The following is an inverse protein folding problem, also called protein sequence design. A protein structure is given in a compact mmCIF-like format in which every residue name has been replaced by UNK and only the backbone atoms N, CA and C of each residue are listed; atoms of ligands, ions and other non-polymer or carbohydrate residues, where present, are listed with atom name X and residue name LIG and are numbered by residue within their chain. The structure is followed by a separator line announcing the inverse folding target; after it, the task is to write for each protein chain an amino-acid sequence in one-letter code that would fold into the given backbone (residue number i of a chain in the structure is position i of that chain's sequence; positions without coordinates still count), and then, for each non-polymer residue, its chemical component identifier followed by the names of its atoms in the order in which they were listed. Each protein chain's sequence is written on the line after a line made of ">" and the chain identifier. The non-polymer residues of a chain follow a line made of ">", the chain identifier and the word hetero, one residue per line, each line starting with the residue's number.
data_IF_947545087823
#
_entry.id   IF_947545087823
#
_cell.length_a   1.000
_cell.length_b   1.000
_cell.length_c   1.000
_cell.angle_alpha   90.00
_cell.angle_beta   90.00
_cell.angle_gamma   90.00
#
_symmetry.space_group_name_H-M   'P 1'
#
loop_
_entity.id
_entity.type
_entity.pdbx_description
1 polymer ?
#
# COMPACT_ATOMS: atom_id res chain seq x y z
N UNK A 1 23.98 13.41 14.61
CA UNK A 1 23.49 14.70 15.05
C UNK A 1 22.15 14.57 13.69
N UNK A 2 20.84 14.47 14.65
CA UNK A 2 19.61 14.99 14.21
C UNK A 2 19.59 16.53 13.98
N UNK A 3 19.72 16.86 12.57
CA UNK A 3 20.26 17.97 12.10
C UNK A 3 18.10 18.98 12.18
N UNK A 4 16.95 17.73 12.22
CA UNK A 4 15.80 17.93 11.73
C UNK A 4 14.94 16.83 12.02
N UNK A 5 14.30 17.36 13.17
CA UNK A 5 13.21 16.69 13.92
C UNK A 5 12.13 17.69 14.30
N UNK A 6 10.80 16.45 13.46
CA UNK A 6 9.89 17.54 13.43
C UNK A 6 8.96 16.23 14.70
N UNK A 7 8.61 16.50 16.25
CA UNK A 7 7.90 16.06 16.89
C UNK A 7 6.65 16.44 16.82
N UNK A 8 5.52 15.11 17.11
CA UNK A 8 4.45 15.53 17.30
C UNK A 8 3.94 16.61 18.29
N UNK A 9 2.50 17.20 18.53
CA UNK A 9 2.47 17.32 19.60
C UNK A 9 1.50 16.80 20.54
N UNK A 10 1.50 15.28 20.23
CA UNK A 10 1.26 13.85 20.98
C UNK A 10 2.09 13.02 20.50
N UNK A 11 3.01 12.07 21.03
CA UNK A 11 3.61 10.90 21.15
C UNK A 11 2.58 9.90 21.42
N UNK A 12 2.36 8.88 20.38
CA UNK A 12 1.59 7.65 21.00
C UNK A 12 2.28 6.52 21.21
N UNK A 13 3.80 6.58 21.38
CA UNK A 13 4.73 5.51 21.23
C UNK A 13 6.20 6.50 21.04
N UNK A 14 7.21 5.55 21.02
CA UNK A 14 8.58 6.00 20.83
C UNK A 14 9.36 5.55 19.73
N UNK A 15 8.51 5.14 18.43
CA UNK A 15 9.00 5.18 17.20
C UNK A 15 9.94 6.07 16.27
N UNK A 16 10.83 5.96 15.68
CA UNK A 16 11.21 6.75 14.83
C UNK A 16 11.24 6.29 13.28
N UNK A 17 10.89 7.50 12.52
CA UNK A 17 10.98 7.44 10.92
C UNK A 17 11.53 8.18 10.59
N UNK A 18 12.59 7.62 10.11
CA UNK A 18 13.38 8.48 8.96
C UNK A 18 13.06 8.61 7.49
N UNK A 19 12.80 9.66 7.22
CA UNK A 19 13.03 9.65 5.71
C UNK A 19 14.13 10.11 5.13
N UNK A 20 14.53 8.91 4.67
CA UNK A 20 15.78 9.06 3.63
C UNK A 20 15.72 9.49 2.22
N UNK A 21 16.59 10.30 1.35
CA UNK A 21 16.75 10.49 0.09
C UNK A 21 17.36 10.12 -0.55
N UNK A 22 17.64 9.26 -1.94
CA UNK A 22 18.53 8.44 -2.17
C UNK A 22 18.62 9.26 -3.30
N UNK A 23 19.67 9.93 -3.81
CA UNK A 23 19.85 9.80 -5.00
C UNK A 23 20.38 8.84 -6.04
N UNK A 24 19.41 8.65 -7.44
CA UNK A 24 20.04 7.34 -8.18
C UNK A 24 20.86 7.63 -8.75
N UNK A 25 21.74 9.16 -8.78
CA UNK A 25 22.55 9.30 -10.06
C UNK A 25 23.84 10.03 -9.68
N UNK A 26 24.42 9.68 -9.83
CA UNK A 26 26.15 10.42 -9.36
C UNK A 26 26.82 10.49 -8.21
N UNK A 27 26.53 10.35 -6.94
CA UNK A 27 27.43 10.72 -5.87
C UNK A 27 27.21 9.92 -4.59
N UNK A 28 26.49 9.15 -4.60
CA UNK A 28 25.86 8.15 -3.69
C UNK A 28 25.77 9.19 -2.45
N UNK A 29 25.07 10.15 -2.56
CA UNK A 29 24.82 11.28 -1.29
C UNK A 29 23.63 10.61 -0.60
N UNK A 30 23.63 9.60 0.81
CA UNK A 30 21.93 9.84 1.02
C UNK A 30 21.96 11.22 1.88
N UNK A 31 20.99 11.59 1.79
CA UNK A 31 20.60 12.90 2.38
C UNK A 31 19.49 12.06 3.19
N UNK A 32 20.06 12.04 4.82
CA UNK A 32 18.65 11.68 6.05
C UNK A 32 18.58 12.95 6.49
N UNK A 33 17.70 13.86 6.56
CA UNK A 33 17.31 14.81 7.26
C UNK A 33 16.04 15.29 8.08
N UNK A 34 14.99 14.08 7.86
CA UNK A 34 13.99 14.21 8.75
C UNK A 34 13.55 13.16 9.71
N UNK A 35 13.13 13.17 11.32
CA UNK A 35 12.92 12.32 12.25
C UNK A 35 11.89 12.37 12.38
N UNK A 36 10.19 11.60 12.30
CA UNK A 36 9.46 11.87 12.90
C UNK A 36 9.00 11.41 13.82
N UNK A 37 8.68 11.68 15.47
CA UNK A 37 8.67 10.47 16.39
C UNK A 37 7.31 10.43 16.48
N UNK A 38 6.66 9.18 16.95
CA UNK A 38 5.65 8.86 16.64
C UNK A 38 5.38 7.04 16.10
N UNK A 39 4.25 6.98 16.53
CA UNK A 39 3.59 5.15 15.61
C UNK A 39 3.16 6.34 13.96
N UNK A 40 3.92 6.37 13.10
CA UNK A 40 3.07 6.45 12.06
C UNK A 40 2.09 5.48 11.52
N UNK A 41 0.77 5.92 11.36
CA UNK A 41 -0.18 5.20 11.29
C UNK A 41 -0.51 4.56 9.80
N UNK A 42 -0.24 5.68 8.59
CA UNK A 42 -0.50 5.90 7.17
C UNK A 42 0.36 6.76 6.77
N UNK A 43 0.68 6.88 5.19
CA UNK A 43 2.06 7.56 4.60
C UNK A 43 1.53 7.45 2.71
N UNK A 44 1.58 8.53 2.15
CA UNK A 44 1.61 8.46 1.04
C UNK A 44 2.37 10.22 1.12
N UNK A 45 2.99 9.46 -0.66
CA UNK A 45 3.98 10.71 -0.95
C UNK A 45 3.93 11.44 -3.06
N UNK A 46 4.49 12.24 -3.07
CA UNK A 46 4.19 12.95 -4.50
C UNK A 46 5.55 13.48 -4.59
N UNK A 47 5.88 14.04 -5.86
CA UNK A 47 7.33 14.56 -6.48
C UNK A 47 7.85 15.75 -5.11
N UNK A 48 7.18 16.35 -4.96
CA UNK A 48 7.25 17.54 -3.42
C UNK A 48 7.72 16.72 -2.17
N UNK A 49 7.07 16.11 -1.62
CA UNK A 49 7.44 15.53 -0.36
C UNK A 49 6.70 14.87 -0.11
N UNK A 50 6.11 14.50 1.99
CA UNK A 50 5.54 12.76 2.35
C UNK A 50 4.86 13.15 3.25
N UNK A 51 3.48 12.55 2.60
CA UNK A 51 2.38 13.48 4.60
C UNK A 51 2.71 11.70 5.22
N UNK A 52 3.01 12.28 6.39
CA UNK A 52 2.47 11.15 7.05
C UNK A 52 1.36 10.86 8.63
N UNK A 53 0.81 10.35 8.72
CA UNK A 53 0.04 10.46 9.54
C UNK A 53 -0.13 9.62 10.91
N UNK A 54 -0.57 9.98 12.12
CA UNK A 54 -0.79 8.92 13.06
C UNK A 54 -2.16 9.82 14.11
N UNK A 55 -2.61 8.62 14.85
CA UNK A 55 -4.07 8.61 15.21
C UNK A 55 -3.91 7.92 16.83
N UNK A 56 -4.02 9.01 17.53
CA UNK A 56 -3.73 8.45 18.53
C UNK A 56 -5.28 8.71 19.21
N UNK A 57 -5.71 7.46 20.45
CA UNK A 57 -6.74 7.61 21.07
C UNK A 57 -6.33 7.52 22.94
N UNK A 58 -6.69 9.18 23.38
CA UNK A 58 -5.95 9.67 24.53
C UNK A 58 -7.32 9.85 25.49
N UNK A 59 -8.24 9.23 26.45
CA UNK A 59 -8.95 9.70 27.40
C UNK A 59 -10.32 9.57 26.72
N UNK A 60 -10.51 8.54 25.80
CA UNK A 60 -11.58 8.27 24.61
C UNK A 60 -11.95 8.95 23.78
N UNK A 61 -10.58 10.14 23.36
CA UNK A 61 -10.79 11.25 22.10
C UNK A 61 -9.47 10.52 21.36
N UNK A 62 -10.12 11.16 19.90
CA UNK A 62 -9.19 10.47 19.04
C UNK A 62 -8.30 11.90 18.92
N UNK A 63 -6.83 11.88 18.16
CA UNK A 63 -6.07 12.67 18.16
C UNK A 63 -5.32 12.41 16.77
N UNK A 64 -5.62 12.92 15.60
CA UNK A 64 -4.96 12.95 14.70
C UNK A 64 -4.40 14.23 14.42
N UNK A 65 -2.66 13.48 14.15
CA UNK A 65 -1.82 14.38 13.49
C UNK A 65 -1.06 14.02 11.83
N UNK A 66 -0.74 15.23 11.74
CA UNK A 66 -0.75 15.05 10.09
C UNK A 66 1.26 16.09 9.94
N UNK A 67 1.77 15.28 9.44
CA UNK A 67 2.61 16.05 9.08
C UNK A 67 3.22 15.75 7.37
N UNK A 68 3.86 17.17 6.93
CA UNK A 68 4.59 16.68 5.71
C UNK A 68 5.88 17.20 5.69
N UNK A 69 6.47 16.22 5.40
CA UNK A 69 7.91 16.52 4.91
C UNK A 69 8.23 16.69 3.55
N UNK A 70 8.89 17.99 3.40
CA UNK A 70 8.84 18.25 1.97
C UNK A 70 11.19 17.92 1.77
N UNK A 71 10.87 17.00 -0.03
CA UNK A 71 12.24 16.69 -0.22
C UNK A 71 13.14 17.63 -0.54
N UNK A 72 12.61 19.10 -0.83
CA UNK A 72 13.56 19.88 -1.16
C UNK A 72 14.24 20.28 -0.41
N UNK A 73 13.38 20.61 0.75
CA UNK A 73 13.90 21.73 1.82
C UNK A 73 12.89 21.15 3.22
N UNK A 74 14.02 19.93 3.95
CA UNK A 74 13.52 19.51 5.19
C UNK A 74 13.62 20.39 6.14
N UNK A 75 13.87 21.24 6.12
CA UNK A 75 13.86 22.49 7.12
C UNK A 75 12.36 22.50 7.22
N UNK A 76 11.41 23.06 6.23
CA UNK A 76 10.33 23.51 6.19
C UNK A 76 8.89 22.60 6.63
N UNK A 77 9.76 21.06 6.48
CA UNK A 77 8.62 20.07 7.18
C UNK A 77 7.44 20.49 8.49
N UNK A 78 6.61 20.58 8.39
CA UNK A 78 5.20 21.39 8.83
C UNK A 78 4.25 20.04 10.02
N UNK A 79 3.89 20.00 10.59
CA UNK A 79 2.84 19.11 11.44
C UNK A 79 1.47 19.97 11.45
N UNK A 80 0.64 19.50 11.87
CA UNK A 80 -0.51 19.75 12.44
C UNK A 80 -1.43 19.04 13.25
N UNK A 81 -2.29 19.24 13.77
CA UNK A 81 -3.19 17.87 14.29
C UNK A 81 -4.73 18.56 14.35
N UNK A 82 -5.84 17.76 14.24
CA UNK A 82 -6.67 17.31 14.13
C UNK A 82 -7.55 16.94 15.22
N UNK A 83 -8.80 17.43 16.21
CA UNK A 83 -9.35 16.17 17.57
C UNK A 83 -10.65 15.83 16.90
N UNK A 84 -10.68 14.53 17.45
CA UNK A 84 -12.46 13.66 17.27
C UNK A 84 -12.02 13.01 15.92
N UNK A 85 -11.27 12.46 15.36
CA UNK A 85 -10.85 11.83 14.06
C UNK A 85 -10.14 11.20 14.15
N UNK A 86 -10.39 9.93 13.80
CA UNK A 86 -9.74 8.51 13.72
C UNK A 86 -9.32 8.48 11.82
N UNK A 87 -8.64 9.18 11.74
CA UNK A 87 -8.17 8.20 9.96
C UNK A 87 -7.90 6.88 9.92
N UNK A 88 -8.24 6.17 8.70
CA UNK A 88 -7.93 5.33 8.10
C UNK A 88 -6.30 5.03 7.23
N UNK A 89 -5.58 4.48 8.09
CA UNK A 89 -3.75 4.42 7.79
C UNK A 89 -3.70 4.34 5.95
N UNK A 90 -4.55 3.37 5.57
CA UNK A 90 -4.54 2.99 4.36
C UNK A 90 -4.91 3.55 3.33
N UNK A 91 -6.05 5.07 3.91
CA UNK A 91 -7.11 5.79 2.93
C UNK A 91 -6.19 7.14 3.17
N UNK A 92 -5.20 7.26 2.69
CA UNK A 92 -4.50 8.67 2.51
C UNK A 92 -4.05 9.13 1.34
N UNK A 93 -3.77 9.68 0.83
CA UNK A 93 -3.09 10.65 -0.12
C UNK A 93 -2.28 11.45 -0.73
N UNK A 94 -0.95 11.67 -1.20
CA UNK A 94 -0.56 12.94 -1.10
C UNK A 94 -1.05 13.51 -2.59
N UNK A 95 -1.64 15.11 -2.85
CA UNK A 95 -1.66 15.08 -4.44
C UNK A 95 -0.50 15.99 -4.90
N UNK A 96 -0.45 16.85 -6.23
CA UNK A 96 0.64 17.94 -6.27
C UNK A 96 0.67 18.63 -5.04
N UNK A 97 -0.27 19.52 -5.15
CA UNK A 97 -0.45 20.68 -4.45
C UNK A 97 -1.48 20.32 -2.84
N UNK A 98 -1.84 19.44 -2.41
CA UNK A 98 -2.87 19.11 -1.60
C UNK A 98 -2.79 18.08 -1.06
N UNK A 99 -3.42 17.25 0.12
CA UNK A 99 -3.49 16.16 0.78
C UNK A 99 -4.84 15.52 1.38
N UNK A 100 -5.29 14.59 0.90
CA UNK A 100 -6.49 13.95 1.25
C UNK A 100 -6.62 12.95 2.09
N UNK A 101 -7.26 12.68 3.33
CA UNK A 101 -7.85 11.38 3.94
C UNK A 101 -9.02 10.92 4.14
N UNK A 102 -9.18 9.98 4.18
CA UNK A 102 -10.69 9.55 4.79
C UNK A 102 -10.52 8.87 6.02
N UNK A 103 -11.22 9.06 6.99
CA UNK A 103 -11.36 8.82 8.52
C UNK A 103 -13.37 8.92 8.54
N UNK A 104 -12.97 8.67 9.85
CA UNK A 104 -14.21 8.69 11.20
C UNK A 104 -13.99 10.25 11.81
N UNK A 105 -15.21 10.89 12.08
CA UNK A 105 -15.63 12.01 13.36
C UNK A 105 -16.44 11.31 14.35
N UNK A 106 -15.82 11.70 14.91
CA UNK A 106 -16.50 11.40 16.36
C UNK A 106 -16.97 12.69 17.31
N UNK A 107 -18.57 12.33 17.27
CA UNK A 107 -19.58 13.45 17.96
C UNK A 107 -20.74 12.63 19.10
N UNK A 108 -20.09 12.85 19.80
CA UNK A 108 -20.49 12.11 21.45
C UNK A 108 -20.17 10.81 20.94
N UNK A 109 -21.73 9.83 21.09
CA UNK A 109 -21.85 8.31 20.57
C UNK A 109 -21.53 8.29 18.70
N UNK A 110 -22.06 9.36 18.36
CA UNK A 110 -22.23 9.09 16.69
C UNK A 110 -20.97 9.17 16.03
N UNK A 111 -21.25 8.68 14.76
CA UNK A 111 -19.90 8.01 14.27
C UNK A 111 -20.14 8.48 12.49
N UNK A 112 -19.30 9.43 12.01
CA UNK A 112 -19.35 10.00 10.69
C UNK A 112 -18.15 9.56 9.82
N UNK A 113 -18.66 9.10 8.62
CA UNK A 113 -17.28 8.78 7.35
C UNK A 113 -17.16 10.71 7.66
N UNK A 114 -15.43 11.08 7.37
CA UNK A 114 -15.24 12.16 7.12
C UNK A 114 -13.89 12.05 6.27
N UNK A 115 -13.87 13.16 4.83
CA UNK A 115 -12.86 13.15 4.07
C UNK A 115 -12.26 14.43 4.60
N UNK A 116 -10.97 14.31 5.12
CA UNK A 116 -9.77 15.57 5.38
C UNK A 116 -9.61 16.08 4.60
N UNK A 117 -9.51 17.29 3.64
CA UNK A 117 -8.43 17.73 3.09
C UNK A 117 -7.80 19.05 3.76
N UNK A 118 -6.26 18.96 2.90
CA UNK A 118 -5.76 20.19 3.26
C UNK A 118 -4.51 20.59 2.36
N UNK A 119 -4.62 22.14 1.63
CA UNK A 119 -3.21 22.28 1.42
C UNK A 119 -2.06 21.80 1.96
N UNK A 120 -0.60 21.66 0.91
CA UNK A 120 0.91 21.17 1.40
C UNK A 120 1.24 22.38 2.53
N UNK A 121 0.56 23.73 2.71
CA UNK A 121 1.27 24.07 4.08
C UNK A 121 0.41 23.66 5.25
N UNK A 122 -0.42 22.58 5.35
CA UNK A 122 -1.27 22.18 6.06
C UNK A 122 -2.13 23.34 6.98
N UNK A 123 -2.52 24.72 6.39
CA UNK A 123 -2.64 25.91 7.04
C UNK A 123 -4.37 25.72 7.25
N UNK A 124 -4.85 24.94 6.69
CA UNK A 124 -6.50 25.16 6.48
C UNK A 124 -6.69 23.25 6.22
N UNK A 125 -7.46 22.71 7.19
CA UNK A 125 -8.40 21.71 7.29
C UNK A 125 -9.32 21.61 6.32
N UNK A 126 -10.12 21.41 5.87
CA UNK A 126 -11.43 21.31 5.23
C UNK A 126 -12.13 19.97 5.98
N UNK A 127 -13.38 19.92 6.22
CA UNK A 127 -13.86 18.43 6.18
C UNK A 127 -15.05 18.46 5.43
N UNK A 128 -15.46 17.10 4.70
CA UNK A 128 -16.29 16.52 4.13
C UNK A 128 -16.80 15.43 5.19
N UNK A 129 -17.90 15.69 5.82
CA UNK A 129 -18.72 14.29 7.00
C UNK A 129 -19.92 14.15 6.10
N UNK A 130 -20.11 13.16 6.27
CA UNK A 130 -21.30 12.18 5.75
C UNK A 130 -21.13 11.69 4.56
N UNK A 131 -19.99 11.48 4.15
CA UNK A 131 -19.52 11.01 3.00
C UNK A 131 -19.45 9.18 3.12
N UNK A 132 -20.08 8.72 2.38
CA UNK A 132 -20.77 7.36 2.50
C UNK A 132 -21.09 6.87 3.73
N UNK A 133 -21.78 7.28 4.27
CA UNK A 133 -22.20 6.95 5.55
C UNK A 133 -22.78 5.23 5.94
N UNK A 134 -22.27 4.84 6.85
CA UNK A 134 -22.77 2.99 6.81
C UNK A 134 -22.07 2.26 5.67
N UNK A 135 -21.64 2.96 5.05
CA UNK A 135 -20.56 2.04 3.87
C UNK A 135 -18.76 2.17 3.99
N UNK A 136 -18.72 0.74 3.32
CA UNK A 136 -17.26 0.43 4.10
C UNK A 136 -16.49 0.94 2.59
N UNK A 137 -15.81 1.50 2.84
CA UNK A 137 -14.22 2.84 1.55
C UNK A 137 -13.46 1.62 1.28
N UNK A 138 -13.49 1.57 0.13
CA UNK A 138 -12.45 0.51 -0.60
C UNK A 138 -11.39 1.71 -1.19
N UNK A 139 -11.28 2.33 -1.79
CA UNK A 139 -10.47 3.35 -1.79
C UNK A 139 -10.14 4.98 -2.01
N UNK A 140 -9.47 5.64 -1.89
CA UNK A 140 -9.33 6.91 -1.79
C UNK A 140 -8.38 7.25 -3.20
N UNK A 141 -8.82 8.30 -4.35
CA UNK A 141 -7.88 8.82 -5.04
C UNK A 141 -7.75 9.87 -5.37
N UNK A 142 -7.13 10.83 -6.16
CA UNK A 142 -7.21 12.65 -6.07
C UNK A 142 -6.77 12.70 -7.50
N UNK A 143 -7.40 13.89 -8.19
CA UNK A 143 -6.58 14.08 -9.46
C UNK A 143 -7.22 16.04 -9.41
N UNK A 144 -5.82 16.63 -9.08
CA UNK A 144 -6.17 18.29 -9.79
C UNK A 144 -6.62 18.95 -8.05
N UNK A 145 -7.62 18.95 -8.24
CA UNK A 145 -8.53 19.58 -7.06
C UNK A 145 -10.06 18.63 -6.79
N UNK A 146 -10.21 17.02 -7.28
CA UNK A 146 -11.05 16.87 -6.69
C UNK A 146 -10.53 15.29 -6.24
N UNK A 147 -10.83 14.84 -4.74
CA UNK A 147 -10.93 13.75 -4.47
C UNK A 147 -11.75 12.72 -4.46
N UNK A 148 -11.78 11.80 -5.07
CA UNK A 148 -12.42 10.72 -5.75
C UNK A 148 -12.28 9.55 -4.35
N UNK A 149 -13.36 9.04 -3.43
CA UNK A 149 -14.00 7.74 -2.69
C UNK A 149 -14.57 6.88 -3.16
N UNK A 150 -14.05 5.82 -3.46
CA UNK A 150 -14.92 4.62 -3.90
C UNK A 150 -15.52 4.20 -2.30
N UNK A 151 -17.09 3.22 -2.63
CA UNK A 151 -17.79 2.63 -1.56
C UNK A 151 -17.20 1.28 -1.76
N UNK A 152 -17.34 0.17 -0.98
CA UNK A 152 -16.98 -1.03 -1.45
C UNK A 152 -18.58 -1.65 -0.93
N UNK A 153 -19.53 -2.64 -1.27
CA UNK A 153 -20.56 -3.05 -1.18
C UNK A 153 -21.53 -3.39 -2.49
N UNK A 154 -22.82 -4.33 -2.48
CA UNK A 154 -23.36 -4.32 -3.46
C UNK A 154 -23.36 -3.28 -4.22
N UNK A 155 -23.95 -2.02 -3.83
CA UNK A 155 -24.04 -1.24 -5.39
C UNK A 155 -22.92 -0.26 -4.64
N UNK A 156 -21.88 -0.42 -5.43
CA UNK A 156 -20.60 0.37 -5.12
C UNK A 156 -20.77 1.59 -5.74
N UNK A 157 -20.24 3.06 -4.83
CA UNK A 157 -20.15 4.44 -5.42
C UNK A 157 -19.24 4.99 -5.58
N UNK A 158 -19.44 5.79 -6.37
CA UNK A 158 -18.24 7.09 -6.30
C UNK A 158 -18.57 8.96 -5.41
N UNK A 159 -18.06 9.01 -4.77
CA UNK A 159 -17.86 10.03 -4.06
C UNK A 159 -16.91 11.05 -4.65
N UNK A 160 -17.20 12.52 -5.22
CA UNK A 160 -16.28 13.01 -5.47
C UNK A 160 -16.78 14.41 -4.60
N UNK A 161 -15.18 15.06 -3.93
CA UNK A 161 -15.22 15.80 -2.90
C UNK A 161 -13.75 17.31 -3.68
N UNK A 162 -14.27 18.49 -3.58
CA UNK A 162 -13.61 19.38 -3.62
C UNK A 162 -12.30 20.08 -2.90
N UNK A 163 -11.39 19.37 -2.97
CA UNK A 163 -10.03 19.94 -1.98
C UNK A 163 -10.20 21.37 -0.97
N UNK A 164 -10.68 22.09 -1.88
CA UNK A 164 -10.47 23.34 -1.89
C UNK A 164 -11.85 24.15 -0.38
N UNK A 165 -12.61 23.55 -0.96
CA UNK A 165 -13.62 23.70 0.03
C UNK A 165 -14.51 22.12 0.66
N UNK A 166 -13.90 21.08 0.55
CA UNK A 166 -14.50 20.07 1.01
C UNK A 166 -16.25 20.62 0.59
N UNK A 167 -16.32 20.40 -0.23
CA UNK A 167 -17.93 20.31 -0.93
C UNK A 167 -17.98 18.84 -1.56
N UNK A 168 -19.11 18.04 -1.35
CA UNK A 168 -19.16 16.96 -2.48
C UNK A 168 -20.03 17.47 -3.76
N UNK A 169 -19.49 16.75 -4.56
CA UNK A 169 -19.97 16.71 -5.95
C UNK A 169 -21.27 15.38 -6.25
N UNK A 170 -22.04 15.62 -7.31
CA UNK A 170 -23.04 14.54 -7.44
C UNK A 170 -21.89 12.92 -7.16
N UNK A 171 -22.67 11.89 -6.78
CA UNK A 171 -22.68 10.70 -6.89
C UNK A 171 -22.51 9.84 -8.07
N UNK A 172 -21.63 9.20 -8.08
CA UNK A 172 -21.77 8.34 -9.32
C UNK A 172 -21.79 6.46 -9.57
N UNK A 173 -22.23 5.74 -9.97
CA UNK A 173 -21.74 4.45 -9.90
C UNK A 173 -20.61 3.87 -9.95
N UNK A 174 -20.40 3.42 -9.35
CA UNK A 174 -18.58 2.90 -9.18
C UNK A 174 -18.24 1.84 -10.14
N UNK A 175 -18.09 2.00 -11.73
CA UNK A 175 -17.98 1.21 -12.49
C UNK A 175 -16.42 0.56 -12.68
N UNK A 176 -15.52 0.58 -11.76
CA UNK A 176 -14.22 0.46 -10.87
C UNK A 176 -13.28 0.82 -12.60
N UNK A 177 -13.30 1.44 -13.38
CA UNK A 177 -12.60 1.62 -14.64
C UNK A 177 -11.61 2.64 -14.90
N UNK A 178 -10.64 3.20 -15.51
CA UNK A 178 -10.13 3.91 -15.57
C UNK A 178 -9.40 4.18 -17.29
N UNK A 179 -9.23 5.42 -17.13
CA UNK A 179 -8.83 5.89 -18.81
C UNK A 179 -7.39 5.50 -19.65
N UNK A 180 -7.37 4.55 -19.99
CA UNK A 180 -5.48 4.37 -20.41
C UNK A 180 -5.11 5.29 -21.16
N UNK A 181 -6.30 5.82 -22.83
CA UNK A 181 -5.48 6.70 -23.91
C UNK A 181 -6.80 7.47 -24.17
N UNK A 182 -7.31 8.15 -24.67
CA UNK A 182 -7.95 9.37 -25.34
C UNK A 182 -9.43 8.31 -25.90
N UNK A 183 -9.00 7.11 -26.37
CA UNK A 183 -10.64 6.33 -26.73
C UNK A 183 -10.68 5.30 -25.56
N UNK A 184 -10.01 4.78 -24.88
CA UNK A 184 -9.34 3.54 -24.76
C UNK A 184 -9.52 3.07 -22.69
N UNK A 185 -10.84 2.34 -22.54
CA UNK A 185 -10.92 2.52 -20.92
C UNK A 185 -11.09 0.79 -20.67
N UNK A 186 -9.83 0.83 -19.52
CA UNK A 186 -9.60 -0.90 -19.10
C UNK A 186 -11.21 -0.51 -17.75
N UNK A 187 -11.78 -1.72 -17.63
CA UNK A 187 -12.65 -2.27 -16.26
C UNK A 187 -12.13 -3.34 -15.75
N UNK A 188 -12.10 -3.43 -14.74
CA UNK A 188 -11.69 -4.78 -13.65
C UNK A 188 -12.83 -4.84 -12.69
N UNK A 189 -13.47 -5.89 -12.83
CA UNK A 189 -14.72 -6.82 -11.87
C UNK A 189 -14.29 -8.15 -11.70
N UNK A 190 -15.01 -8.00 -10.49
CA UNK A 190 -15.40 -10.02 -10.01
C UNK A 190 -16.15 -10.13 -10.92
N UNK A 191 -15.85 -11.53 -11.26
CA UNK A 191 -17.05 -12.20 -12.43
C UNK A 191 -17.42 -13.25 -11.82
N UNK A 192 -18.71 -12.67 -11.45
CA UNK A 192 -19.50 -13.96 -10.85
C UNK A 192 -20.62 -15.01 -11.35
N UNK A 193 -20.69 -15.87 -11.03
CA UNK A 193 -22.35 -17.07 -11.75
C UNK A 193 -23.40 -16.32 -10.97
N UNK A 194 -24.69 -16.97 -12.07
CA UNK A 194 -25.69 -16.73 -11.72
C UNK A 194 -26.07 -16.92 -10.21
N UNK A 195 -25.27 -17.78 -9.40
CA UNK A 195 -25.73 -17.85 -8.07
C UNK A 195 -24.74 -17.06 -6.97
N UNK A 196 -23.94 -16.03 -7.44
CA UNK A 196 -23.42 -15.14 -6.96
C UNK A 196 -21.53 -16.03 -6.20
N UNK A 197 -21.44 -17.45 -7.42
CA UNK A 197 -19.99 -18.03 -7.01
C UNK A 197 -19.11 -17.13 -8.03
N UNK A 198 -17.84 -16.59 -7.20
CA UNK A 198 -16.80 -16.40 -8.03
C UNK A 198 -15.93 -17.11 -9.43
N UNK A 199 -16.32 -16.46 -10.51
CA UNK A 199 -16.06 -17.50 -11.57
C UNK A 199 -14.58 -16.80 -11.65
N UNK A 200 -13.97 -15.52 -11.42
CA UNK A 200 -13.19 -14.86 -11.80
C UNK A 200 -12.91 -13.29 -11.60
N UNK A 201 -12.06 -13.01 -12.04
CA UNK A 201 -11.63 -11.56 -12.16
C UNK A 201 -11.49 -11.25 -13.54
N UNK A 202 -12.91 -10.19 -14.07
CA UNK A 202 -12.83 -9.90 -15.35
C UNK A 202 -12.09 -8.79 -15.66
N UNK A 203 -11.42 -8.73 -17.19
CA UNK A 203 -10.66 -7.41 -17.58
C UNK A 203 -11.47 -7.43 -19.34
N UNK A 204 -11.93 -6.08 -18.93
CA UNK A 204 -12.39 -5.23 -20.20
C UNK A 204 -11.65 -4.05 -20.78
N UNK A 205 -11.26 -4.13 -21.69
CA UNK A 205 -10.38 -2.94 -22.15
C UNK A 205 -10.99 -2.51 -23.71
N UNK A 206 -11.16 -1.00 -24.35
CA UNK A 206 -11.59 -0.46 -25.24
C UNK A 206 -12.31 0.59 -25.14
N UNK A 207 -12.71 0.82 -26.39
CA UNK A 207 -14.18 2.03 -26.15
C UNK A 207 -15.52 1.42 -26.44
N UNK A 208 -16.15 2.16 -26.99
CA UNK A 208 -17.35 1.26 -27.26
C UNK A 208 -17.48 0.12 -27.55
N UNK A 209 -16.46 -0.99 -27.95
CA UNK A 209 -16.36 -2.25 -27.71
C UNK A 209 -15.15 -2.80 -26.78
N UNK A 210 -15.77 -3.39 -26.05
CA UNK A 210 -14.35 -3.62 -24.97
C UNK A 210 -14.11 -5.37 -25.27
N UNK A 211 -12.51 -5.82 -25.54
CA UNK A 211 -11.89 -6.90 -25.79
C UNK A 211 -11.67 -7.61 -24.37
N UNK A 212 -12.03 -8.32 -23.85
CA UNK A 212 -12.17 -9.04 -22.60
C UNK A 212 -11.55 -10.61 -22.11
N UNK A 213 -11.01 -10.52 -20.99
CA UNK A 213 -10.12 -11.77 -20.90
C UNK A 213 -11.02 -11.90 -18.96
N UNK A 214 -11.42 -13.52 -18.83
CA UNK A 214 -11.27 -13.54 -17.61
C UNK A 214 -10.07 -14.17 -16.73
N UNK A 215 -9.30 -13.52 -15.95
CA UNK A 215 -8.56 -14.41 -15.20
C UNK A 215 -9.22 -15.51 -14.17
N UNK A 216 -8.65 -16.57 -14.17
CA UNK A 216 -9.03 -17.30 -13.32
C UNK A 216 -7.56 -18.04 -12.10
N UNK A 217 -8.28 -18.84 -11.39
CA UNK A 217 -7.51 -19.32 -10.12
C UNK A 217 -6.41 -20.41 -11.02
N UNK A 218 -5.08 -20.67 -11.33
CA UNK A 218 -4.55 -21.73 -11.72
C UNK A 218 -4.25 -23.01 -10.56
N UNK A 219 -4.71 -24.27 -10.45
CA UNK A 219 -4.03 -24.84 -10.22
C UNK A 219 -4.12 -26.10 -10.89
N UNK A 220 -2.74 -27.00 -10.38
CA UNK A 220 -2.96 -28.29 -10.42
C UNK A 220 -3.89 -29.31 -9.57
N UNK A 221 -4.42 -29.01 -8.58
CA UNK A 221 -5.08 -30.02 -7.71
C UNK A 221 -6.75 -29.91 -8.33
N UNK A 222 -7.79 -30.70 -8.21
CA UNK A 222 -9.17 -30.40 -8.59
C UNK A 222 -9.53 -30.19 -7.28
N UNK A 223 -10.48 -28.86 -7.69
CA UNK A 223 -11.00 -28.01 -6.85
C UNK A 223 -11.54 -26.60 -7.93
N UNK A 224 -12.56 -26.06 -6.76
CA UNK A 224 -12.77 -24.70 -7.41
C UNK A 224 -11.77 -23.55 -6.66
N UNK A 225 -10.82 -22.95 -7.12
CA UNK A 225 -10.04 -22.33 -6.52
C UNK A 225 -10.32 -20.45 -6.50
N UNK A 226 -10.90 -20.32 -7.66
CA UNK A 226 -11.41 -19.02 -8.39
C UNK A 226 -12.38 -17.85 -7.06
N UNK A 227 -13.00 -19.07 -6.23
CA UNK A 227 -13.60 -18.33 -4.92
C UNK A 227 -12.52 -17.64 -3.84
N UNK A 228 -11.54 -18.05 -4.25
CA UNK A 228 -10.28 -17.42 -3.26
C UNK A 228 -9.32 -16.35 -4.23
N UNK A 229 -9.74 -16.36 -5.51
CA UNK A 229 -9.03 -15.32 -6.50
C UNK A 229 -9.19 -14.33 -5.86
N UNK A 230 -8.33 -13.55 -5.81
CA UNK A 230 -8.74 -11.68 -4.81
C UNK A 230 -7.47 -11.05 -5.89
N UNK A 231 -7.49 -9.27 -5.80
CA UNK A 231 -6.96 -8.61 -6.86
C UNK A 231 -7.13 -7.22 -6.09
N UNK A 232 -6.10 -6.71 -5.62
CA UNK A 232 -6.20 -5.01 -5.18
C UNK A 232 -6.94 -4.33 -6.37
N UNK A 233 -6.87 -4.33 -7.43
CA UNK A 233 -7.37 -3.48 -8.62
C UNK A 233 -9.11 -3.41 -9.05
N UNK A 234 -9.05 -5.13 -8.21
CA UNK A 234 -10.59 -4.97 -8.08
C UNK A 234 -11.64 -4.00 -7.10
N UNK A 235 -10.91 -3.60 -5.77
CA UNK A 235 -11.56 -3.16 -5.29
C UNK A 235 -10.84 -1.18 -5.27
N UNK A 236 -9.45 -1.00 -6.21
CA UNK A 236 -9.47 0.14 -6.11
C UNK A 236 -8.77 0.11 -7.45
N UNK A 237 -9.22 0.24 -8.83
CA UNK A 237 -8.47 0.50 -10.25
C UNK A 237 -7.18 1.59 -10.15
N UNK A 238 -7.15 2.55 -9.35
CA UNK A 238 -5.81 3.11 -9.55
C UNK A 238 -4.60 2.12 -9.12
N UNK A 239 -5.11 1.47 -8.54
CA UNK A 239 -3.78 -0.01 -8.58
C UNK A 239 -3.50 -1.10 -10.00
N UNK A 240 -4.26 -0.52 -10.90
CA UNK A 240 -4.28 -1.31 -12.56
C UNK A 240 -2.63 -0.15 -13.08
N UNK A 241 -1.65 -1.27 -13.02
CA UNK A 241 -0.22 -0.81 -14.47
C UNK A 241 -1.01 -1.50 -15.50
N UNK A 242 -0.38 0.35 -16.10
CA UNK A 242 -0.22 0.47 -17.32
C UNK A 242 0.73 0.92 -18.14
N UNK A 243 1.02 1.22 -19.45
CA UNK A 243 1.68 2.12 -20.44
C UNK A 243 1.33 1.83 -21.86
N UNK A 244 1.10 3.20 -22.32
CA UNK A 244 0.67 3.09 -24.06
C UNK A 244 2.15 3.05 -24.69
N UNK A 245 2.42 2.57 -25.43
CA UNK A 245 3.33 3.50 -26.57
C UNK A 245 2.84 2.85 -27.77
N UNK A 246 3.13 3.82 -28.63
CA UNK A 246 2.71 3.69 -30.35
C UNK A 246 1.43 2.99 -30.45
N UNK A 247 0.43 2.92 -29.60
CA UNK A 247 -1.30 2.70 -30.23
C UNK A 247 -1.03 1.29 -29.75
N UNK A 248 -0.44 0.78 -28.89
CA UNK A 248 -0.40 -0.58 -27.73
C UNK A 248 -0.20 0.22 -26.22
N UNK A 249 -1.01 -1.11 -25.74
CA UNK A 249 -1.21 -0.63 -24.29
C UNK A 249 -0.76 -2.03 -23.67
N UNK A 250 0.11 -2.02 -22.60
CA UNK A 250 0.49 -3.22 -21.51
C UNK A 250 -0.44 -2.71 -20.56
N UNK A 251 -0.50 -3.87 -19.91
CA UNK A 251 -1.78 -4.00 -18.65
C UNK A 251 -0.87 -4.88 -17.84
N UNK A 252 -1.15 -4.49 -16.62
CA UNK A 252 -0.72 -5.10 -15.40
C UNK A 252 -1.71 -5.78 -14.44
N UNK A 253 -1.76 -6.73 -13.82
CA UNK A 253 -2.85 -6.83 -13.26
C UNK A 253 -2.20 -7.92 -12.19
N UNK A 254 -1.74 -7.26 -10.58
CA UNK A 254 -1.67 -8.25 -9.62
C UNK A 254 -3.00 -9.12 -9.44
N UNK A 255 -2.66 -10.22 -8.82
CA UNK A 255 -3.88 -11.10 -8.52
C UNK A 255 -3.14 -12.43 -7.28
N UNK A 256 -3.93 -12.62 -6.36
CA UNK A 256 -3.42 -13.58 -5.50
C UNK A 256 -4.83 -14.78 -5.39
N UNK A 257 -3.98 -16.04 -5.23
CA UNK A 257 -5.22 -16.94 -4.74
C UNK A 257 -4.59 -18.29 -4.27
N UNK A 258 -5.34 -18.93 -4.30
CA UNK A 258 -5.38 -20.42 -3.62
C UNK A 258 -5.06 -21.76 -4.28
N UNK A 259 -3.91 -22.04 -4.90
CA UNK A 259 -4.16 -23.29 -5.79
C UNK A 259 -4.46 -24.68 -5.22
N UNK A 260 -4.82 -24.74 -4.14
CA UNK A 260 -5.21 -25.69 -3.34
C UNK A 260 -3.87 -26.50 -2.44
N UNK A 261 -2.62 -26.15 -2.30
CA UNK A 261 -1.32 -26.21 -1.89
C UNK A 261 -0.93 -24.85 -0.92
N UNK A 262 -0.79 -23.71 -2.06
CA UNK A 262 0.00 -22.88 -1.32
C UNK A 262 -0.96 -21.69 -2.13
N UNK A 263 -0.36 -20.40 -1.15
CA UNK A 263 -0.92 -19.14 -1.56
C UNK A 263 -0.02 -18.58 -2.90
N UNK A 264 -0.53 -18.51 -3.88
CA UNK A 264 0.02 -17.49 -5.33
C UNK A 264 -0.37 -16.37 -5.47
N UNK A 265 0.81 -15.50 -5.25
CA UNK A 265 1.25 -14.34 -5.72
C UNK A 265 0.85 -14.17 -7.34
N UNK A 266 0.82 -13.40 -8.13
CA UNK A 266 1.39 -13.23 -9.68
C UNK A 266 0.85 -12.25 -10.11
N UNK A 267 1.22 -11.34 -10.64
CA UNK A 267 1.24 -10.27 -11.95
C UNK A 267 1.60 -10.97 -13.05
N UNK A 268 0.01 -10.75 -13.97
CA UNK A 268 -0.20 -11.26 -14.69
C UNK A 268 -0.17 -10.22 -16.16
N UNK A 269 0.35 -10.04 -17.24
CA UNK A 269 0.26 -9.02 -18.38
C UNK A 269 -0.45 -9.37 -19.03
N UNK A 270 -1.34 -8.36 -20.04
CA UNK A 270 -1.79 -8.19 -21.03
C UNK A 270 -1.45 -7.62 -22.23
N UNK A 271 -1.51 -7.26 -23.22
CA UNK A 271 -1.41 -6.39 -24.20
C UNK A 271 -2.83 -5.85 -25.00
N UNK A 272 -2.86 -5.14 -25.14
CA UNK A 272 -4.11 -4.50 -25.63
C UNK A 272 -3.76 -3.62 -27.17
N UNK A 273 -3.79 -3.90 -28.28
CA UNK A 273 -4.01 -3.51 -29.31
C UNK A 273 -4.45 -3.55 -30.64
N UNK A 274 -5.40 -3.01 -31.75
CA UNK A 274 -6.05 -3.16 -32.45
C UNK A 274 -7.21 -3.98 -32.32
N UNK A 275 -7.87 -3.35 -30.89
CA UNK A 275 -9.00 -3.89 -30.28
C UNK A 275 -9.23 -5.25 -29.87
N UNK A 276 -7.86 -5.75 -29.56
CA UNK A 276 -7.53 -6.89 -29.28
C UNK A 276 -6.82 -6.82 -27.90
N UNK A 277 -7.53 -8.34 -26.77
CA UNK A 277 -6.30 -8.41 -25.82
C UNK A 277 -5.61 -9.61 -26.11
N UNK A 278 -4.35 -9.66 -25.68
CA UNK A 278 -3.65 -10.97 -25.96
C UNK A 278 -2.60 -11.15 -24.18
N UNK A 279 -2.43 -12.08 -24.21
CA UNK A 279 -1.80 -12.30 -22.48
C UNK A 279 -0.32 -12.42 -23.20
N UNK A 280 0.44 -11.72 -22.51
CA UNK A 280 2.22 -11.37 -22.71
C UNK A 280 2.50 -12.28 -21.68
N UNK A 281 2.44 -12.87 -20.54
CA UNK A 281 3.03 -13.83 -19.38
C UNK A 281 2.85 -13.32 -18.20
N UNK A 282 3.08 -13.86 -17.38
CA UNK A 282 3.30 -13.36 -15.77
C UNK A 282 4.62 -13.32 -15.02
N UNK A 283 4.71 -12.60 -13.44
CA UNK A 283 5.55 -12.90 -13.15
C UNK A 283 4.74 -13.57 -11.75
N UNK A 284 5.06 -15.02 -11.43
CA UNK A 284 4.82 -15.67 -10.22
C UNK A 284 5.67 -15.40 -9.02
N UNK A 285 5.01 -15.20 -8.30
CA UNK A 285 6.01 -15.15 -6.52
C UNK A 285 5.08 -15.98 -5.51
N UNK A 286 5.76 -16.80 -5.15
CA UNK A 286 4.96 -17.66 -4.26
C UNK A 286 5.07 -17.50 -2.92
N UNK A 287 4.70 -17.35 -1.44
CA UNK A 287 4.98 -17.18 -0.37
C UNK A 287 3.39 -17.85 0.32
N UNK A 288 4.52 -17.99 1.22
CA UNK A 288 3.52 -18.62 2.79
C UNK A 288 2.56 -17.45 3.18
N UNK A 289 2.93 -16.60 3.52
CA UNK A 289 1.94 -14.90 3.71
C UNK A 289 1.25 -14.32 3.06
N UNK A 290 0.10 -13.97 3.52
CA UNK A 290 -0.61 -12.60 3.00
C UNK A 290 0.54 -11.99 2.54
N UNK A 291 0.64 -11.34 2.21
CA UNK A 291 1.38 -9.76 1.74
C UNK A 291 0.58 -8.59 0.84
N UNK A 292 0.77 -7.70 0.82
CA UNK A 292 0.54 -6.72 -0.47
C UNK A 292 1.23 -7.22 -1.84
N UNK A 293 0.78 -7.20 -3.10
CA UNK A 293 1.48 -7.53 -3.80
C UNK A 293 1.32 -6.07 -4.53
N UNK A 294 2.37 -5.57 -4.89
CA UNK A 294 2.37 -4.10 -6.16
C UNK A 294 2.73 -4.32 -7.24
N UNK A 295 2.32 -3.78 -8.10
CA UNK A 295 2.76 -3.90 -9.88
C UNK A 295 2.52 -2.52 -10.34
N UNK A 296 3.70 -2.36 -11.25
CA UNK A 296 3.66 -1.04 -12.22
C UNK A 296 4.44 -1.14 -12.70
N UNK A 297 4.33 -0.30 -14.17
CA UNK A 297 5.22 -0.16 -15.39
C UNK A 297 5.66 1.32 -15.42
N UNK A 298 7.44 1.52 -14.90
CA UNK A 298 7.81 2.47 -14.81
C UNK A 298 8.07 3.08 -16.07
N UNK A 299 8.10 3.87 -17.03
CA UNK A 299 8.55 4.88 -17.93
C UNK A 299 9.31 5.22 -18.04
N UNK A 300 9.98 5.33 -18.96
CA UNK A 300 11.57 5.89 -18.43
C UNK A 300 12.18 5.90 -20.55
N UNK A 301 13.55 6.07 -20.64
CA UNK A 301 14.18 5.64 -22.02
C UNK A 301 13.58 4.36 -22.08
N UNK A 302 13.80 3.59 -21.14
CA UNK A 302 13.79 2.05 -21.46
C UNK A 302 12.51 1.35 -19.97
N UNK A 303 11.28 1.26 -20.65
CA UNK A 303 10.43 1.00 -19.54
C UNK A 303 10.53 -0.47 -19.09
N UNK A 304 9.79 -0.59 -18.00
CA UNK A 304 10.19 -1.61 -17.56
C UNK A 304 8.97 -2.06 -16.48
N UNK A 305 8.62 -3.16 -15.69
CA UNK A 305 7.95 -3.92 -15.23
C UNK A 305 8.45 -3.62 -13.49
N UNK A 306 8.00 -2.96 -12.80
CA UNK A 306 8.42 -3.12 -11.35
C UNK A 306 7.18 -3.94 -10.49
N UNK A 307 7.78 -4.91 -9.82
CA UNK A 307 6.72 -5.67 -8.82
C UNK A 307 7.54 -5.64 -7.86
N UNK A 308 7.02 -5.61 -6.75
CA UNK A 308 7.33 -5.67 -4.82
C UNK A 308 6.19 -6.34 -4.08
N UNK A 309 6.92 -7.46 -3.14
CA UNK A 309 5.76 -7.62 -2.28
C UNK A 309 7.02 -7.85 -1.33
N UNK A 310 6.08 -8.05 -0.27
CA UNK A 310 7.02 -8.23 0.90
C UNK A 310 8.56 -7.56 1.04
N UNK A 311 9.47 -8.11 1.00
CA UNK A 311 10.71 -7.90 1.07
C UNK A 311 11.42 -7.82 -0.22
N UNK A 312 10.69 -8.27 -0.80
CA UNK A 312 11.31 -8.45 -2.99
C UNK A 312 11.19 -7.97 -3.79
N UNK A 313 11.71 -7.14 -4.19
CA UNK A 313 11.44 -6.72 -5.75
C UNK A 313 12.02 -7.17 -7.14
N UNK A 314 11.15 -7.30 -7.67
CA UNK A 314 11.55 -8.25 -9.11
C UNK A 314 11.00 -6.74 -10.31
N UNK A 315 12.25 -6.95 -11.64
CA UNK A 315 11.83 -5.82 -12.55
C UNK A 315 11.96 -7.05 -13.63
N UNK A 316 11.11 -6.54 -14.88
CA UNK A 316 11.10 -7.25 -15.76
C UNK A 316 11.08 -6.23 -17.10
N UNK A 317 11.31 -6.83 -18.46
CA UNK A 317 11.59 -6.54 -19.68
C UNK A 317 9.85 -6.46 -20.07
N UNK A 318 9.02 -5.28 -20.27
CA UNK A 318 7.99 -4.80 -20.83
C UNK A 318 7.42 -6.18 -22.17
N UNK A 319 8.31 -5.66 -23.24
CA UNK A 319 8.38 -6.69 -24.52
C UNK A 319 7.69 -8.39 -24.43
N UNK A 320 8.61 -8.74 -23.28
CA UNK A 320 8.88 -10.42 -23.29
C UNK A 320 8.56 -10.93 -21.67
N UNK A 321 8.07 -10.05 -20.65
CA UNK A 321 8.17 -10.43 -19.29
C UNK A 321 8.92 -11.11 -18.78
N UNK A 322 10.36 -10.68 -19.17
CA UNK A 322 11.66 -11.36 -18.75
C UNK A 322 12.54 -10.20 -17.48
N UNK A 323 12.23 -11.44 -16.35
CA UNK A 323 12.97 -10.71 -15.65
C UNK A 323 14.21 -10.49 -15.73
N UNK A 324 14.53 -9.04 -15.60
CA UNK A 324 16.26 -8.33 -15.65
C UNK A 324 16.84 -8.24 -14.45
N UNK A 325 15.76 -8.22 -13.23
CA UNK A 325 16.91 -8.13 -11.56
C UNK A 325 15.49 -9.01 -10.60
N UNK A 326 15.90 -9.62 -9.50
CA UNK A 326 15.41 -10.35 -8.96
C UNK A 326 15.77 -9.97 -7.10
N UNK A 327 15.67 -9.21 -6.75
CA UNK A 327 16.61 -8.44 -5.23
C UNK A 327 15.33 -8.93 -3.91
N UNK A 328 16.17 -9.74 -3.13
CA UNK A 328 15.03 -9.83 -1.62
C UNK A 328 16.17 -8.83 -1.00
N UNK A 329 15.52 -8.55 -0.16
CA UNK A 329 15.84 -7.55 1.40
C UNK A 329 15.98 -7.84 2.29
N UNK A 330 17.05 -8.38 3.11
CA UNK A 330 16.96 -9.08 4.34
C UNK A 330 17.02 -8.46 4.83
N UNK A 331 16.08 -8.88 6.34
CA UNK A 331 15.71 -8.08 7.55
C UNK A 331 17.01 -8.17 8.89
N UNK A 332 17.43 -7.07 8.50
CA UNK A 332 18.95 -7.29 9.72
C UNK A 332 18.29 -7.71 11.10
N UNK A 333 18.24 -9.00 11.55
CA UNK A 333 17.88 -9.69 12.69
C UNK A 333 18.57 -8.87 13.50
N UNK A 334 18.23 -7.64 14.65
CA UNK A 334 18.16 -7.38 15.73
C UNK A 334 19.20 -8.64 16.44
N UNK A 335 20.65 -8.44 16.43
CA UNK A 335 21.18 -9.15 17.57
C UNK A 335 20.77 -8.41 18.86
N UNK A 336 20.41 -9.10 19.64
CA UNK A 336 19.60 -8.91 20.80
C UNK A 336 21.80 -8.84 21.62
N UNK A 337 22.29 -7.89 21.73
CA UNK A 337 23.15 -6.99 22.49
C UNK A 337 22.83 -7.92 24.09
N UNK A 338 22.81 -8.91 24.38
CA UNK A 338 22.51 -9.02 26.17
C UNK A 338 23.43 -8.60 26.73
N UNK A 339 23.96 -7.58 27.49
CA UNK A 339 24.55 -6.88 27.92
C UNK A 339 25.12 -7.81 29.37
N UNK A 340 26.01 -8.56 29.16
CA UNK A 340 26.59 -9.67 30.28
C UNK A 340 27.21 -8.06 31.26
N UNK A 341 26.55 -7.68 31.94
CA UNK A 341 26.96 -7.42 33.44
C UNK A 341 27.52 -8.27 34.21
N UNK A 342 29.01 -8.85 34.57
CA UNK A 342 29.71 -9.34 35.05
C UNK A 342 29.73 -8.47 36.28
N UNK A 343 28.94 -8.73 37.03
CA UNK A 343 29.20 -8.33 38.59
C UNK A 343 30.68 -9.19 38.79
N UNK A 344 32.21 -8.87 38.93
CA UNK A 344 33.67 -9.23 39.59
C UNK A 344 33.10 -9.19 41.16
N UNK A 345 32.28 -10.43 41.78
CA UNK A 345 32.90 -10.70 43.42
C UNK A 345 33.86 -11.76 42.98
N UNK A 346 35.18 -11.39 43.61
CA UNK A 346 36.41 -12.70 44.08
C UNK A 346 35.83 -12.92 45.52
N UNK A 347 35.71 -13.93 45.45
CA UNK A 347 36.37 -15.30 46.92
C UNK A 347 36.94 -15.99 46.50
N UNK A 348 38.60 -16.24 46.88
CA UNK A 348 38.71 -17.96 46.67
C UNK A 348 38.52 -18.69 47.80
N UNK A 349 37.94 -19.95 46.92
CA UNK A 349 39.14 -20.85 47.67
C UNK A 349 38.73 -22.32 47.18
N UNK A 350 40.10 -22.83 47.82
CA UNK A 350 40.28 -24.23 47.08
C UNK A 350 39.91 -25.40 47.35
N UNK A 351 39.11 -26.38 47.14
CA UNK A 351 39.90 -28.11 47.97
C UNK A 351 39.36 -28.74 46.28
N UNK A 352 40.43 -29.70 46.32
CA UNK A 352 40.37 -31.20 45.52
C UNK A 352 39.73 -31.86 46.13
N UNK A 353 39.29 -33.06 44.90
CA UNK A 353 39.37 -34.31 44.36
C UNK A 353 38.49 -34.87 43.72
N UNK A 354 39.10 -35.44 42.96
CA UNK A 354 38.62 -36.51 42.16
C UNK A 354 38.81 -38.05 42.87
N UNK A 355 37.94 -38.81 42.22
CA UNK A 355 37.60 -39.41 41.23
C UNK A 355 36.42 -40.72 41.17
N UNK A 356 36.34 -41.32 40.05
CA UNK A 356 35.41 -42.48 39.88
C UNK A 356 34.29 -42.77 40.15
N UNK A 357 33.44 -43.46 39.78
CA UNK A 357 33.18 -44.35 38.42
C UNK A 357 32.09 -44.92 38.23
N UNK A 358 31.90 -45.58 37.02
CA UNK A 358 30.94 -46.75 36.82
C UNK A 358 29.30 -46.49 36.61
N UNK A 359 29.06 -46.44 36.04
CA UNK A 359 27.63 -47.93 35.07
C UNK A 359 26.47 -48.50 35.59
N UNK A 360 25.99 -48.63 34.15
CA UNK A 360 24.76 -49.54 33.85
C UNK A 360 23.24 -49.53 34.60
N UNK A 361 22.67 -49.72 33.89
CA UNK A 361 21.46 -50.44 33.30
C UNK A 361 19.94 -50.23 33.58
N UNK A 362 19.31 -50.36 32.74
CA UNK A 362 18.45 -50.98 32.34
C UNK A 362 16.82 -50.73 32.82
N UNK A 363 15.98 -50.57 32.07
CA UNK A 363 14.75 -51.52 31.82
C UNK A 363 13.57 -51.28 33.11
N UNK A 364 12.22 -50.28 32.59
CA UNK A 364 11.51 -51.31 32.24
C UNK A 364 9.96 -49.94 31.35
#
# INVERSE_FOLDING_TARGET
>A
EFENMVVPSYVSGLNYYTATMIAPAGDNEVMTKSVIVGDIGGCSANSDGMYATDTSRINNKYYTQIAYVMFDDLMSSMITGVSDVALNPALVIAMDDNFAAFGEIYSGDERHNVIITTSKTLGNINFCEGIADGQRIASISGTGKTVTVTSYGDEPMQYSVNVDNGEQAENTENTNSVKLSDNVTAQVTVKADKDGNRQGILLAVGGDKKAEVTITAESNTSGDWNSYLTSPVCDDISQLAYYEKDGKITIGIPVMYFDGISQVSVCKFYSYADGKLSELGNITLYDEKYTTLYCDIIDGDKPYILTMWDNRVITASIDKIKVISDTVFKTVEKKDTATDSKTESNTESKTDSKPESTADSKSE
#
